data_IF_617905396392
#
_entry.id   IF_617905396392
#
_cell.length_a   1.000
_cell.length_b   1.000
_cell.length_c   1.000
_cell.angle_alpha   90.00
_cell.angle_beta   90.00
_cell.angle_gamma   90.00
#
_symmetry.space_group_name_H-M   'P 1'
#
loop_
_entity.id
_entity.type
_entity.pdbx_description
1 polymer ?
#
# COMPACT_ATOMS: atom_id res chain seq x y z
N UNK A 1 -38.22 57.16 68.86
CA UNK A 1 -37.25 55.77 68.59
C UNK A 1 -37.29 54.24 68.75
N UNK A 2 -37.38 53.66 67.04
CA UNK A 2 -37.96 52.51 66.78
C UNK A 2 -36.60 52.19 66.11
N UNK A 3 -35.97 50.78 66.26
CA UNK A 3 -34.98 49.92 65.52
C UNK A 3 -35.38 49.31 64.47
N UNK A 4 -34.46 49.38 63.30
CA UNK A 4 -34.80 48.62 62.31
C UNK A 4 -33.38 47.50 62.30
N UNK A 5 -33.97 46.05 62.49
CA UNK A 5 -32.98 45.34 62.40
C UNK A 5 -32.80 44.68 60.78
N UNK A 6 -31.51 44.44 60.23
CA UNK A 6 -31.40 44.59 58.95
C UNK A 6 -31.20 43.08 58.94
N UNK A 7 -31.47 42.19 58.68
CA UNK A 7 -31.25 40.69 57.78
C UNK A 7 -31.12 40.52 56.44
N UNK A 8 -30.42 39.87 56.22
CA UNK A 8 -29.75 39.08 55.18
C UNK A 8 -28.44 38.23 55.27
N UNK A 9 -28.35 36.83 55.64
CA UNK A 9 -26.90 36.30 55.24
C UNK A 9 -27.18 35.81 54.40
N UNK A 10 -26.12 36.20 53.58
CA UNK A 10 -25.67 35.46 52.00
C UNK A 10 -23.95 34.41 52.40
N UNK A 11 -24.42 33.33 52.38
CA UNK A 11 -23.27 32.32 52.51
C UNK A 11 -22.37 32.72 50.92
N UNK A 12 -21.83 33.31 51.03
CA UNK A 12 -20.46 32.92 49.23
C UNK A 12 -19.93 32.11 49.27
N UNK A 13 -19.95 30.95 48.36
CA UNK A 13 -19.53 29.71 48.08
C UNK A 13 -18.19 30.05 47.41
N UNK A 14 -17.16 29.49 47.90
CA UNK A 14 -15.68 29.72 47.13
C UNK A 14 -15.74 28.60 45.87
N UNK A 15 -15.77 29.45 44.65
CA UNK A 15 -15.57 28.91 43.52
C UNK A 15 -13.80 28.50 43.20
N UNK A 16 -13.95 27.46 43.37
CA UNK A 16 -11.88 27.18 43.26
C UNK A 16 -12.00 26.38 41.11
N UNK A 17 -12.06 27.99 40.77
CA UNK A 17 -11.52 28.02 39.70
C UNK A 17 -9.49 27.95 39.63
N UNK A 18 -9.21 26.88 39.32
CA UNK A 18 -8.33 26.09 39.27
C UNK A 18 -8.16 26.71 37.85
N UNK A 19 -7.55 27.75 37.63
CA UNK A 19 -7.11 28.47 36.39
C UNK A 19 -5.48 27.63 36.15
N UNK A 20 -5.56 26.42 35.70
CA UNK A 20 -4.78 25.83 34.99
C UNK A 20 -4.24 26.45 34.09
N UNK A 21 -2.68 27.09 34.50
CA UNK A 21 -1.78 27.60 33.39
C UNK A 21 -2.12 27.20 31.77
N UNK A 22 -2.54 28.10 31.07
CA UNK A 22 -2.56 27.39 29.94
C UNK A 22 -1.24 28.40 29.41
N UNK A 23 -0.08 28.16 29.63
CA UNK A 23 1.07 28.43 28.57
C UNK A 23 0.78 27.62 27.39
N UNK A 24 1.28 28.93 26.89
CA UNK A 24 1.02 28.62 24.97
C UNK A 24 1.84 27.61 24.21
N UNK A 25 1.50 26.11 24.54
CA UNK A 25 2.39 25.35 24.01
C UNK A 25 2.82 25.35 22.78
N UNK A 26 4.02 26.41 22.52
CA UNK A 26 4.96 26.35 21.92
C UNK A 26 4.92 24.96 20.99
N UNK A 27 4.74 25.01 19.36
CA UNK A 27 4.63 24.18 18.49
C UNK A 27 5.91 24.01 18.19
N UNK A 28 5.88 22.94 19.00
CA UNK A 28 7.53 22.07 18.50
C UNK A 28 7.42 22.32 16.99
N UNK A 29 8.91 21.89 16.07
CA UNK A 29 9.43 22.13 15.09
C UNK A 29 10.25 21.15 14.68
N UNK A 30 10.06 20.26 13.62
CA UNK A 30 10.74 19.61 13.10
C UNK A 30 12.65 20.07 13.02
N UNK A 31 13.51 19.84 13.20
CA UNK A 31 14.78 20.19 13.17
C UNK A 31 15.78 19.12 12.00
N UNK A 32 16.79 19.54 11.79
CA UNK A 32 17.21 19.01 10.67
C UNK A 32 17.57 17.50 11.28
N UNK A 33 17.63 17.09 12.64
CA UNK A 33 18.35 15.65 13.04
C UNK A 33 17.11 15.23 12.81
N UNK A 34 15.96 15.50 13.50
CA UNK A 34 14.32 15.23 13.08
C UNK A 34 14.27 14.29 11.33
N UNK A 35 14.25 15.28 11.08
CA UNK A 35 14.26 15.09 9.57
C UNK A 35 15.17 13.95 9.01
N UNK A 36 16.59 14.06 9.47
CA UNK A 36 17.55 13.00 9.44
C UNK A 36 16.84 11.70 9.79
N UNK A 37 16.56 11.50 11.25
CA UNK A 37 16.17 10.53 11.47
C UNK A 37 15.24 9.98 10.93
N UNK A 38 13.97 10.59 10.54
CA UNK A 38 12.57 10.22 9.72
C UNK A 38 13.31 9.46 8.09
N UNK A 39 14.20 10.48 7.36
CA UNK A 39 14.74 9.63 6.15
C UNK A 39 15.59 8.33 6.17
N UNK A 40 16.73 8.63 7.46
CA UNK A 40 17.22 7.10 7.81
C UNK A 40 16.01 6.00 7.98
N UNK A 41 14.87 6.12 8.88
CA UNK A 41 13.82 5.40 8.81
C UNK A 41 13.45 4.77 7.59
N UNK A 42 12.86 5.57 7.23
CA UNK A 42 12.28 5.81 5.61
C UNK A 42 13.29 4.89 4.47
N UNK A 43 14.38 5.00 4.58
CA UNK A 43 15.10 4.52 3.55
C UNK A 43 15.56 2.61 4.29
N UNK A 44 14.84 2.89 5.36
CA UNK A 44 15.39 1.34 5.48
C UNK A 44 14.59 0.77 5.77
N UNK A 45 13.00 1.23 5.94
CA UNK A 45 11.36 0.13 6.22
C UNK A 45 11.09 0.32 5.05
N UNK A 46 11.57 1.16 3.72
CA UNK A 46 11.09 1.44 2.14
C UNK A 46 9.21 1.58 2.26
N UNK A 47 8.90 2.21 3.19
CA UNK A 47 7.25 2.46 3.25
C UNK A 47 6.35 2.35 1.97
N UNK A 48 6.89 2.86 0.96
CA UNK A 48 6.25 4.10 -0.69
C UNK A 48 6.39 1.89 -1.37
N UNK A 49 7.38 0.78 -0.65
CA UNK A 49 7.07 -0.15 -1.39
C UNK A 49 5.57 -0.95 -1.06
N UNK A 50 4.94 -0.91 -0.03
CA UNK A 50 4.16 -1.75 0.35
C UNK A 50 3.22 -1.55 -0.21
N UNK A 51 2.49 -3.05 0.03
CA UNK A 51 0.95 -3.85 -0.77
C UNK A 51 0.07 -2.32 -0.51
N UNK A 52 -0.98 -2.14 -1.72
CA UNK A 52 -2.26 -1.68 -1.43
C UNK A 52 -2.90 -2.50 -0.22
N UNK A 53 -3.42 -0.97 0.92
CA UNK A 53 -3.81 -1.70 2.26
C UNK A 53 -2.66 -0.79 3.19
N UNK A 54 -1.32 -1.52 3.51
CA UNK A 54 -0.63 -1.85 3.88
C UNK A 54 0.52 -0.13 4.56
N UNK A 55 0.17 0.34 3.43
CA UNK A 55 1.09 1.88 3.62
C UNK A 55 0.87 2.52 4.61
N UNK A 56 -0.58 2.65 5.60
CA UNK A 56 -0.64 3.27 6.69
C UNK A 56 0.05 2.68 7.79
N UNK A 57 -0.04 1.04 7.75
CA UNK A 57 0.98 0.08 9.16
C UNK A 57 2.37 0.62 9.04
N UNK A 58 3.12 0.43 7.63
CA UNK A 58 4.31 0.80 7.86
C UNK A 58 4.23 2.27 7.87
N UNK A 59 3.84 3.38 7.91
CA UNK A 59 4.05 4.45 8.35
C UNK A 59 3.24 4.28 9.85
N UNK A 60 2.73 4.16 10.38
CA UNK A 60 2.54 3.63 11.78
C UNK A 60 3.84 3.07 12.88
N UNK A 61 4.37 2.17 11.76
CA UNK A 61 5.56 1.57 12.27
C UNK A 61 6.88 2.14 12.16
N UNK A 62 6.91 3.14 11.42
CA UNK A 62 7.96 4.10 11.08
C UNK A 62 8.32 5.58 12.75
N UNK A 63 6.73 5.39 12.64
CA UNK A 63 6.27 6.55 13.58
C UNK A 63 6.83 6.39 15.00
N UNK A 64 6.24 4.66 15.60
CA UNK A 64 6.79 4.37 16.38
C UNK A 64 7.97 3.74 16.24
N UNK A 65 8.66 3.85 15.82
CA UNK A 65 10.03 3.80 15.85
C UNK A 65 10.93 5.01 15.98
N UNK A 66 10.54 6.09 15.57
CA UNK A 66 10.85 7.52 15.71
C UNK A 66 10.54 7.86 17.37
N UNK A 67 9.27 8.03 18.10
CA UNK A 67 8.77 7.74 19.32
C UNK A 67 9.63 7.10 20.20
N UNK A 68 10.02 6.03 19.69
CA UNK A 68 11.09 5.13 21.21
C UNK A 68 12.07 5.90 21.03
N UNK A 69 13.11 5.93 19.55
CA UNK A 69 14.53 6.55 19.55
C UNK A 69 14.82 7.53 21.11
N UNK A 70 15.37 7.26 21.27
CA UNK A 70 16.10 8.30 22.25
C UNK A 70 17.38 9.79 21.71
N UNK A 71 17.29 9.67 20.70
CA UNK A 71 17.61 10.68 19.44
C UNK A 71 16.85 11.46 19.09
N UNK A 72 15.36 11.40 19.45
CA UNK A 72 13.89 11.92 18.67
C UNK A 72 13.83 13.33 19.72
N UNK A 73 13.68 13.88 19.75
CA UNK A 73 13.69 15.20 20.78
C UNK A 73 12.21 15.70 20.67
N UNK A 74 11.17 15.34 19.66
CA UNK A 74 9.99 15.73 19.51
C UNK A 74 8.88 14.92 20.90
N UNK A 75 8.02 15.64 20.31
CA UNK A 75 6.25 15.29 20.76
C UNK A 75 6.08 14.28 19.44
N UNK A 76 5.55 13.00 20.19
CA UNK A 76 5.11 11.83 19.59
C UNK A 76 4.31 12.05 18.24
N UNK A 77 4.73 11.51 17.43
CA UNK A 77 4.19 11.64 15.66
C UNK A 77 3.56 10.46 15.72
N UNK A 78 2.52 11.09 14.26
CA UNK A 78 1.58 9.73 13.78
C UNK A 78 1.79 9.22 13.40
N UNK A 79 1.62 8.38 11.61
CA UNK A 79 1.43 7.97 10.59
C UNK A 79 1.22 9.41 9.54
N UNK A 80 0.20 9.68 9.96
CA UNK A 80 0.25 10.98 9.21
C UNK A 80 0.86 11.98 9.03
N UNK A 81 1.64 12.24 9.97
CA UNK A 81 2.53 13.34 10.18
C UNK A 81 3.63 12.62 9.19
N UNK A 82 4.05 11.94 10.00
CA UNK A 82 5.68 11.30 9.42
C UNK A 82 5.14 10.80 7.77
N UNK A 83 4.51 10.65 7.42
CA UNK A 83 3.95 10.67 5.63
C UNK A 83 4.24 11.99 5.07
N UNK A 84 3.24 13.19 5.63
CA UNK A 84 3.28 14.42 5.50
C UNK A 84 4.73 15.25 5.06
N UNK A 85 5.35 14.92 6.70
CA UNK A 85 6.67 15.33 7.05
C UNK A 85 7.49 15.17 5.64
N UNK A 86 7.48 13.58 5.32
CA UNK A 86 8.41 12.57 3.97
C UNK A 86 8.11 13.50 2.86
N UNK A 87 6.57 13.29 2.61
CA UNK A 87 6.61 14.24 0.89
C UNK A 87 7.17 15.14 0.95
N UNK A 88 6.87 16.32 1.94
CA UNK A 88 7.64 17.96 2.15
C UNK A 88 9.13 17.70 1.41
N UNK A 89 9.57 16.53 1.89
CA UNK A 89 11.35 16.58 2.13
C UNK A 89 11.44 16.70 0.37
N UNK A 90 10.93 15.16 0.04
CA UNK A 90 11.03 14.79 -1.52
C UNK A 90 10.50 15.85 -2.13
N UNK A 91 9.41 16.87 -2.14
CA UNK A 91 9.73 17.98 -2.88
C UNK A 91 10.38 19.15 -2.75
N UNK A 92 10.79 19.36 -1.06
CA UNK A 92 12.63 20.27 -1.35
C UNK A 92 13.10 19.47 -2.06
N UNK A 93 14.04 17.65 -1.90
CA UNK A 93 14.87 17.76 -2.26
C UNK A 93 14.93 17.69 -4.30
N UNK A 94 13.46 17.28 -4.67
CA UNK A 94 13.41 17.68 -5.86
C UNK A 94 14.00 19.08 -6.47
N UNK A 95 13.13 20.12 -5.95
CA UNK A 95 13.60 21.51 -6.16
C UNK A 95 14.97 21.74 -5.53
N UNK A 96 15.73 21.07 -4.95
CA UNK A 96 17.06 20.89 -4.86
C UNK A 96 18.02 20.53 -5.96
N UNK A 97 17.47 19.88 -6.24
CA UNK A 97 18.34 19.24 -7.70
C UNK A 97 17.60 19.86 -9.02
N UNK A 98 16.74 19.85 -9.24
CA UNK A 98 16.78 20.91 -10.00
C UNK A 98 17.82 22.34 -9.89
N UNK A 99 17.69 22.87 -9.12
CA UNK A 99 18.22 24.35 -8.54
C UNK A 99 20.04 23.79 -8.73
N UNK A 100 20.62 23.20 -8.55
CA UNK A 100 21.56 22.58 -8.55
C UNK A 100 22.16 22.08 -9.92
N UNK A 101 21.40 21.60 -10.79
CA UNK A 101 21.66 21.52 -11.91
C UNK A 101 21.72 22.57 -12.43
N UNK A 102 20.88 23.82 -12.10
CA UNK A 102 20.86 24.79 -12.79
C UNK A 102 22.05 25.64 -12.76
N UNK A 103 22.23 25.31 -11.57
CA UNK A 103 23.61 26.67 -11.52
C UNK A 103 24.98 25.46 -11.12
N UNK A 104 25.55 24.43 -11.79
CA UNK A 104 26.34 24.01 -11.93
C UNK A 104 27.60 24.10 -12.37
N UNK A 105 28.36 25.53 -11.56
CA UNK A 105 29.09 26.06 -11.59
C UNK A 105 29.70 26.43 -10.44
N UNK A 106 29.12 26.19 -9.11
CA UNK A 106 29.39 26.40 -7.94
C UNK A 106 29.54 24.99 -6.63
N UNK A 107 30.11 25.18 -6.56
CA UNK A 107 30.96 23.40 -5.69
C UNK A 107 30.06 23.80 -4.51
N UNK A 108 28.74 23.80 -4.09
CA UNK A 108 27.52 23.92 -2.90
C UNK A 108 27.99 22.44 -2.27
N UNK A 109 28.95 21.94 -1.00
CA UNK A 109 28.96 20.48 -0.92
C UNK A 109 27.66 19.73 -0.50
N UNK A 110 27.43 18.70 -1.11
CA UNK A 110 26.74 17.54 -0.99
C UNK A 110 26.98 17.07 0.45
N UNK A 111 25.49 17.15 1.27
CA UNK A 111 25.87 16.34 2.77
C UNK A 111 25.21 15.01 2.65
N UNK A 112 25.72 14.59 3.56
CA UNK A 112 24.76 13.20 3.61
C UNK A 112 23.47 12.88 3.98
N UNK A 113 22.66 14.09 4.23
CA UNK A 113 21.59 14.33 4.35
C UNK A 113 20.62 13.96 2.80
N UNK A 114 21.49 14.70 1.99
CA UNK A 114 21.08 15.11 0.67
C UNK A 114 21.24 13.86 -0.27
N UNK A 115 22.57 13.02 0.14
CA UNK A 115 23.01 11.92 -0.46
C UNK A 115 21.79 10.97 -0.54
N UNK A 116 21.46 10.78 1.21
CA UNK A 116 19.92 9.58 1.90
C UNK A 116 18.89 10.44 1.41
N UNK A 117 18.75 11.39 0.87
CA UNK A 117 17.25 11.97 0.25
C UNK A 117 17.23 11.77 -1.13
N UNK A 118 18.40 11.75 -1.97
CA UNK A 118 18.34 11.54 -3.49
C UNK A 118 18.25 9.96 -3.69
N UNK A 119 19.28 9.27 -3.64
CA UNK A 119 19.24 7.90 -3.08
C UNK A 119 17.96 7.00 -2.51
N UNK A 120 16.82 7.85 -1.66
CA UNK A 120 15.67 7.98 -1.50
C UNK A 120 14.25 8.32 -2.75
N UNK A 121 14.58 9.52 -3.24
CA UNK A 121 14.25 9.83 -4.11
C UNK A 121 13.75 8.73 -5.34
N UNK A 122 15.28 8.50 -5.71
CA UNK A 122 14.61 7.76 -6.94
C UNK A 122 14.69 6.44 -6.77
N UNK A 123 14.59 5.65 -5.45
CA UNK A 123 13.55 4.31 -5.55
C UNK A 123 12.48 4.41 -4.92
N UNK A 124 11.68 6.14 -4.63
CA UNK A 124 10.46 6.05 -4.88
C UNK A 124 9.90 6.41 -6.18
N UNK A 125 10.75 7.10 -7.05
CA UNK A 125 10.27 7.54 -8.36
C UNK A 125 10.49 5.74 -9.02
N UNK A 126 11.16 4.92 -8.73
CA UNK A 126 11.33 3.35 -9.88
C UNK A 126 10.31 2.82 -9.00
N UNK A 127 9.57 2.58 -8.14
CA UNK A 127 8.32 2.09 -7.19
C UNK A 127 7.59 2.46 -8.08
N UNK A 128 7.22 3.83 -8.19
CA UNK A 128 5.91 4.37 -8.67
C UNK A 128 5.60 4.14 -10.34
N UNK A 129 7.22 3.77 -10.92
CA UNK A 129 7.54 3.79 -12.66
C UNK A 129 7.29 1.60 -12.63
N UNK A 130 7.70 1.34 -11.62
CA UNK A 130 6.98 -0.36 -11.55
C UNK A 130 5.62 -0.72 -11.40
N UNK A 131 4.82 0.27 -11.04
CA UNK A 131 3.16 0.17 -10.35
C UNK A 131 2.80 0.64 -11.75
N UNK A 132 3.04 1.60 -11.82
CA UNK A 132 2.19 2.22 -13.46
C UNK A 132 2.87 0.98 -14.65
N UNK A 133 3.77 0.35 -14.80
CA UNK A 133 3.84 -0.62 -15.91
C UNK A 133 3.14 -2.00 -15.33
N UNK A 134 2.98 -2.21 -14.20
CA UNK A 134 1.99 -3.61 -13.70
C UNK A 134 0.68 -3.37 -14.03
N UNK A 135 0.58 -2.04 -13.81
CA UNK A 135 -1.15 -1.59 -13.66
C UNK A 135 -1.29 -1.69 -15.16
N UNK A 136 -0.61 -1.34 -16.25
CA UNK A 136 -0.69 -0.97 -17.58
C UNK A 136 -0.69 -2.42 -17.93
N UNK A 137 0.16 -2.92 -17.43
CA UNK A 137 0.15 -4.68 -18.39
C UNK A 137 -0.74 -5.53 -17.51
N UNK A 138 -1.29 -5.33 -16.47
CA UNK A 138 -2.95 -5.93 -15.75
C UNK A 138 -3.83 -5.48 -16.84
N UNK A 139 -4.40 -4.16 -17.25
CA UNK A 139 -5.26 -3.61 -17.70
C UNK A 139 -4.98 -4.22 -19.18
N UNK A 140 -4.03 -4.07 -19.79
CA UNK A 140 -3.95 -4.92 -21.41
C UNK A 140 -4.20 -5.97 -21.47
N UNK A 141 -3.96 -6.96 -20.27
CA UNK A 141 -4.12 -8.58 -20.50
C UNK A 141 -5.63 -8.28 -19.88
N UNK A 142 -6.44 -7.72 -19.12
CA UNK A 142 -7.57 -7.80 -19.01
C UNK A 142 -8.70 -7.42 -20.46
N UNK A 143 -8.04 -6.35 -21.26
CA UNK A 143 -8.25 -6.14 -22.60
C UNK A 143 -8.64 -7.41 -23.44
N UNK A 144 -6.75 -8.02 -23.37
CA UNK A 144 -7.04 -9.43 -24.30
C UNK A 144 -8.40 -10.56 -24.25
N UNK A 145 -8.21 -10.58 -22.58
CA UNK A 145 -9.16 -11.66 -22.23
C UNK A 145 -10.59 -11.27 -22.90
N UNK A 146 -11.06 -9.77 -22.15
CA UNK A 146 -12.43 -9.68 -22.99
C UNK A 146 -12.36 -10.09 -24.20
N UNK A 147 -11.76 -8.78 -25.32
CA UNK A 147 -11.69 -8.94 -26.62
C UNK A 147 -11.73 -10.50 -27.05
N UNK A 148 -10.79 -11.22 -26.41
CA UNK A 148 -10.81 -12.94 -26.67
C UNK A 148 -12.56 -13.66 -26.43
N UNK A 149 -12.94 -13.23 -25.37
CA UNK A 149 -14.19 -13.53 -24.64
C UNK A 149 -15.17 -13.20 -26.15
N UNK A 150 -15.10 -11.92 -26.40
CA UNK A 150 -16.37 -11.21 -27.51
C UNK A 150 -15.95 -12.18 -29.16
N UNK A 151 -15.01 -12.54 -29.58
CA UNK A 151 -14.88 -13.18 -30.76
C UNK A 151 -15.71 -14.97 -30.41
N UNK A 152 -15.11 -15.26 -29.29
CA UNK A 152 -16.10 -16.80 -29.02
C UNK A 152 -17.20 -16.40 -28.66
N UNK A 153 -17.88 -15.65 -28.13
CA UNK A 153 -19.60 -15.17 -27.81
C UNK A 153 -20.05 -15.01 -29.50
N UNK A 154 -18.71 -13.74 -29.81
CA UNK A 154 -19.67 -13.99 -31.65
C UNK A 154 -19.71 -14.74 -32.31
N UNK A 155 -18.19 -15.72 -32.50
CA UNK A 155 -18.57 -17.17 -32.99
C UNK A 155 -19.72 -18.22 -32.75
N UNK A 156 -20.02 -18.04 -31.48
CA UNK A 156 -21.02 -19.05 -31.09
C UNK A 156 -22.00 -18.57 -31.12
N UNK A 157 -22.52 -17.33 -31.31
CA UNK A 157 -24.06 -16.85 -31.89
C UNK A 157 -23.92 -16.86 -32.96
N UNK A 158 -22.85 -16.83 -34.10
CA UNK A 158 -23.31 -17.25 -35.63
C UNK A 158 -23.56 -18.66 -35.91
N UNK A 159 -23.20 -19.31 -35.39
CA UNK A 159 -23.07 -21.01 -35.48
C UNK A 159 -24.72 -21.00 -35.12
N UNK A 160 -25.39 -20.28 -34.11
CA UNK A 160 -26.61 -20.85 -33.70
C UNK A 160 -27.21 -20.03 -34.65
N UNK A 161 -27.47 -19.02 -35.27
CA UNK A 161 -28.13 -18.07 -35.85
C UNK A 161 -27.97 -18.87 -37.38
N UNK A 162 -26.98 -19.26 -38.07
CA UNK A 162 -26.70 -19.94 -38.92
C UNK A 162 -27.57 -21.54 -39.67
N UNK A 163 -28.07 -21.73 -38.08
CA UNK A 163 -28.60 -23.05 -38.14
C UNK A 163 -27.71 -24.35 -38.71
N UNK A 164 -27.62 -25.58 -37.80
CA UNK A 164 -27.02 -26.69 -37.27
C UNK A 164 -27.20 -26.98 -39.41
N UNK A 165 -25.74 -27.41 -39.72
CA UNK A 165 -25.70 -28.12 -41.22
C UNK A 165 -26.04 -29.75 -41.05
N UNK A 166 -27.67 -29.29 -41.99
CA UNK A 166 -27.74 -31.16 -42.05
C UNK A 166 -27.03 -31.67 -42.99
N UNK A 167 -26.01 -32.69 -42.40
CA UNK A 167 -25.91 -33.55 -43.82
C UNK A 167 -25.16 -34.84 -42.33
N UNK A 168 -25.76 -35.91 -42.54
CA UNK A 168 -26.01 -37.37 -42.88
C UNK A 168 -27.33 -37.79 -43.57
N UNK A 169 -27.44 -37.78 -44.16
CA UNK A 169 -28.98 -38.58 -44.84
C UNK A 169 -27.33 -39.78 -45.63
N UNK A 170 -27.57 -40.66 -45.15
CA UNK A 170 -27.59 -42.28 -45.14
C UNK A 170 -26.65 -43.14 -44.55
N UNK A 171 -27.08 -43.56 -43.73
CA UNK A 171 -26.32 -44.75 -42.99
C UNK A 171 -27.77 -46.01 -42.95
N UNK A 172 -28.61 -46.16 -43.82
CA UNK A 172 -28.81 -47.11 -43.84
C UNK A 172 -28.25 -48.60 -44.42
N UNK A 173 -28.24 -49.05 -43.60
CA UNK A 173 -27.52 -51.07 -43.50
C UNK A 173 -26.52 -51.25 -42.89
N UNK A 174 -26.28 -51.28 -41.51
CA UNK A 174 -25.79 -52.37 -40.65
C UNK A 174 -26.68 -52.86 -39.19
N UNK A 175 -27.55 -53.10 -39.10
CA UNK A 175 -27.86 -53.72 -37.93
C UNK A 175 -27.18 -55.06 -38.31
N UNK A 176 -26.85 -56.00 -36.94
CA UNK A 176 -25.95 -57.10 -36.67
C UNK A 176 -24.67 -56.55 -36.43
N UNK A 177 -24.00 -56.56 -35.30
CA UNK A 177 -23.98 -57.73 -34.33
C UNK A 177 -23.68 -57.40 -32.81
N UNK A 178 -24.32 -57.40 -31.77
CA UNK A 178 -23.87 -57.47 -30.42
C UNK A 178 -22.90 -58.46 -29.97
N UNK A 179 -21.60 -57.74 -29.55
CA UNK A 179 -20.67 -58.64 -28.86
C UNK A 179 -20.55 -57.95 -28.13
N UNK A 180 -20.18 -58.33 -26.77
CA UNK A 180 -20.33 -58.02 -25.45
C UNK A 180 -18.94 -57.48 -24.85
N UNK A 181 -19.34 -56.03 -24.09
CA UNK A 181 -17.67 -55.83 -23.72
C UNK A 181 -17.66 -56.45 -22.41
N UNK A 182 -15.83 -57.03 -22.31
CA UNK A 182 -15.59 -57.55 -21.22
C UNK A 182 -15.18 -56.82 -20.55
N UNK A 183 -15.43 -56.68 -18.85
CA UNK A 183 -14.93 -55.25 -18.24
C UNK A 183 -13.49 -55.94 -17.95
N UNK A 184 -12.66 -55.08 -17.75
CA UNK A 184 -11.44 -55.30 -16.96
C UNK A 184 -10.89 -55.51 -15.54
N UNK A 185 -11.44 -56.71 -14.60
CA UNK A 185 -11.77 -56.61 -13.14
C UNK A 185 -10.10 -56.59 -12.69
N UNK A 186 -10.18 -56.51 -11.65
CA UNK A 186 -8.97 -55.64 -10.43
C UNK A 186 -7.95 -56.91 -10.53
N UNK A 187 -6.52 -56.60 -10.55
CA UNK A 187 -5.44 -57.79 -10.31
C UNK A 187 -4.68 -56.86 -9.78
N UNK A 188 -4.58 -57.23 -8.46
CA UNK A 188 -3.32 -57.27 -7.05
C UNK A 188 -2.12 -57.64 -8.29
N UNK A 189 -1.08 -57.53 -7.65
CA UNK A 189 0.48 -58.14 -6.95
C UNK A 189 1.30 -56.52 -6.86
N UNK A 190 1.24 -56.57 -5.62
CA UNK A 190 2.69 -56.59 -5.08
C UNK A 190 3.62 -57.81 -4.88
N UNK A 191 4.80 -58.29 -4.84
CA UNK A 191 5.60 -58.18 -3.58
C UNK A 191 7.12 -57.63 -4.65
N UNK A 192 7.97 -57.34 -3.69
CA UNK A 192 8.49 -57.52 -1.96
C UNK A 192 9.96 -56.77 -2.44
N UNK A 193 10.55 -56.07 -1.09
CA UNK A 193 11.88 -55.98 -0.79
C UNK A 193 13.28 -55.46 -1.02
N UNK A 194 13.74 -54.72 -0.77
CA UNK A 194 15.12 -54.69 -0.13
C UNK A 194 15.67 -53.49 -0.66
N UNK A 195 16.10 -52.61 0.75
CA UNK A 195 17.23 -52.37 1.76
C UNK A 195 18.42 -52.03 1.09
N UNK A 196 19.63 -51.68 1.76
CA UNK A 196 20.46 -51.38 2.05
C UNK A 196 21.00 -49.97 0.97
N UNK A 197 21.78 -48.98 1.59
CA UNK A 197 22.50 -49.15 2.80
C UNK A 197 22.76 -47.13 2.68
#
# INVERSE_FOLDING_TARGET
MRTKTSSSDVVAKPSSDSNSDRTPKLRQRFGPDEYYLLVVQVNADEPYTAKHGDLRRQWDGIAGKLNVSPNYNMNPIKCTTAQSRFKCLLDVNRSWEETSASKSSTDEKETHFIQIMTEVLAKVIDVKVAHAQHASESAGQQQCKELSGKVVRQKTVSRIKLGKPSSHLDDSMKRRKREPHVKPQEGSNQPDKQVKE
#
